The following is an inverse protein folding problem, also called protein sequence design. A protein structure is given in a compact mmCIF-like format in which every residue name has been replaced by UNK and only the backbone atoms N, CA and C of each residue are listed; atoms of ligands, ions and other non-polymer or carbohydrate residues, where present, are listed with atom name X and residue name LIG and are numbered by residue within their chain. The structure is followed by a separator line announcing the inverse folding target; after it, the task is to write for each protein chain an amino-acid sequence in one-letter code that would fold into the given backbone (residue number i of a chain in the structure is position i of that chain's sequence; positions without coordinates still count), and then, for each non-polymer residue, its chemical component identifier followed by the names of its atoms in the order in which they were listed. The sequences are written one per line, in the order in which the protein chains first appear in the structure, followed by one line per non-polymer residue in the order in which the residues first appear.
data_IF_071227221541
#
_entry.id   IF_071227221541
#
_cell.length_a   1.000
_cell.length_b   1.000
_cell.length_c   1.000
_cell.angle_alpha   90.00
_cell.angle_beta   90.00
_cell.angle_gamma   90.00
#
_symmetry.space_group_name_H-M   'P 1'
#
loop_
_entity.id
_entity.type
_entity.pdbx_description
1 polymer ?
#
# COMPACT_ATOMS: atom_id res chain seq x y z
N UNK A 1 19.61 -18.89 -80.96
CA UNK A 1 19.74 -19.85 -79.62
C UNK A 1 19.74 -19.21 -78.22
N UNK A 2 18.79 -19.75 -77.39
CA UNK A 2 18.26 -19.28 -76.16
C UNK A 2 18.89 -19.19 -75.56
N UNK A 3 18.53 -18.14 -74.33
CA UNK A 3 17.86 -18.34 -73.70
C UNK A 3 16.90 -17.14 -72.57
N UNK A 4 15.84 -17.22 -72.32
CA UNK A 4 14.36 -16.49 -71.84
C UNK A 4 16.04 -16.66 -70.13
N UNK A 5 16.17 -15.25 -69.73
CA UNK A 5 16.55 -15.30 -68.33
C UNK A 5 15.57 -13.96 -67.50
N UNK A 6 14.63 -14.63 -66.82
CA UNK A 6 13.67 -14.23 -65.82
C UNK A 6 14.01 -14.32 -64.56
N UNK A 7 14.79 -13.81 -64.07
CA UNK A 7 14.92 -13.19 -62.51
C UNK A 7 15.03 -12.13 -61.81
N UNK A 8 14.00 -10.95 -62.03
CA UNK A 8 13.37 -11.04 -60.22
C UNK A 8 14.56 -10.45 -59.34
N UNK A 9 15.17 -8.83 -59.45
CA UNK A 9 15.73 -7.99 -58.58
C UNK A 9 14.34 -7.28 -57.43
N UNK A 10 14.02 -7.97 -56.91
CA UNK A 10 12.68 -7.33 -56.15
C UNK A 10 13.09 -8.18 -55.12
N UNK A 11 13.89 -8.19 -54.12
CA UNK A 11 14.18 -8.07 -52.88
C UNK A 11 15.35 -8.08 -52.66
N UNK A 12 15.90 -6.06 -52.12
CA UNK A 12 16.69 -5.67 -51.26
C UNK A 12 16.41 -4.60 -50.75
N UNK A 13 14.79 -4.05 -50.50
CA UNK A 13 14.50 -3.30 -49.68
C UNK A 13 13.47 -3.88 -48.18
N UNK A 14 15.37 -4.52 -47.82
CA UNK A 14 15.01 -5.21 -46.43
C UNK A 14 16.18 -5.34 -45.63
N UNK A 15 17.33 -3.84 -45.37
CA UNK A 15 17.91 -3.63 -44.66
C UNK A 15 18.32 -2.12 -44.33
N UNK A 16 17.38 -1.93 -42.98
CA UNK A 16 17.90 -0.68 -42.36
C UNK A 16 16.66 0.52 -42.18
N UNK A 17 15.58 -0.55 -41.91
CA UNK A 17 14.78 0.07 -40.38
C UNK A 17 15.70 -0.03 -39.50
N UNK A 18 16.94 0.75 -39.02
CA UNK A 18 17.32 0.49 -37.84
C UNK A 18 16.40 -0.13 -36.79
N UNK A 19 16.65 -1.36 -36.20
CA UNK A 19 15.70 -1.16 -35.01
C UNK A 19 16.93 -0.48 -33.58
N UNK A 20 16.51 1.05 -33.56
CA UNK A 20 16.18 1.76 -32.77
C UNK A 20 15.58 0.64 -31.48
N UNK A 21 16.27 0.11 -31.32
CA UNK A 21 16.12 -0.35 -30.11
C UNK A 21 15.87 0.79 -29.04
N UNK A 22 14.80 1.28 -29.19
CA UNK A 22 14.12 2.47 -27.75
C UNK A 22 14.55 1.50 -27.01
N UNK A 23 15.61 1.85 -26.22
CA UNK A 23 16.08 1.44 -24.37
C UNK A 23 14.38 1.66 -24.29
N UNK A 24 13.59 1.35 -24.02
CA UNK A 24 12.43 1.41 -23.04
C UNK A 24 12.90 0.31 -21.97
N UNK A 25 14.16 0.89 -21.51
CA UNK A 25 14.63 0.13 -19.91
C UNK A 25 14.79 1.50 -18.80
N UNK A 26 13.96 1.44 -18.07
CA UNK A 26 13.42 2.49 -16.78
C UNK A 26 12.75 3.47 -17.26
N UNK A 27 11.50 3.61 -18.57
CA UNK A 27 10.98 4.72 -17.80
C UNK A 27 9.44 4.08 -17.64
N UNK A 28 8.99 2.93 -17.59
CA UNK A 28 8.09 2.05 -17.61
C UNK A 28 7.25 1.90 -15.82
N UNK A 29 8.47 1.40 -15.67
CA UNK A 29 8.29 1.41 -13.87
C UNK A 29 8.44 2.57 -13.16
N UNK A 30 8.04 4.07 -13.84
CA UNK A 30 7.74 5.28 -13.05
C UNK A 30 6.20 5.52 -12.39
N UNK A 31 5.62 5.20 -13.30
CA UNK A 31 4.25 5.12 -13.54
C UNK A 31 3.57 4.38 -12.28
N UNK A 32 3.80 3.09 -12.35
CA UNK A 32 3.23 1.99 -11.64
C UNK A 32 3.84 2.37 -9.97
N UNK A 33 5.02 2.66 -9.65
CA UNK A 33 5.47 3.33 -8.47
C UNK A 33 5.04 5.09 -8.03
N UNK A 34 4.66 5.22 -8.77
CA UNK A 34 3.92 6.77 -8.77
C UNK A 34 2.32 6.19 -8.36
N UNK A 35 1.53 5.59 -9.05
CA UNK A 35 0.45 4.81 -8.60
C UNK A 35 0.03 4.38 -7.00
N UNK A 36 1.21 3.22 -6.72
CA UNK A 36 1.57 2.66 -5.56
C UNK A 36 1.83 3.83 -4.58
N UNK A 37 2.55 4.70 -4.70
CA UNK A 37 3.08 5.49 -3.71
C UNK A 37 1.91 6.25 -3.50
N UNK A 38 1.11 6.85 -4.63
CA UNK A 38 -0.21 7.82 -3.71
C UNK A 38 -1.14 7.20 -3.22
N UNK A 39 -1.88 5.48 -3.97
CA UNK A 39 -2.82 4.93 -2.99
C UNK A 39 -2.03 4.55 -2.01
N UNK A 40 -1.21 4.16 -1.39
CA UNK A 40 -0.24 3.64 -0.26
C UNK A 40 -0.30 4.89 1.12
N UNK A 41 0.34 6.56 0.55
CA UNK A 41 -0.21 7.52 1.01
C UNK A 41 -1.79 8.02 1.43
N UNK A 42 -2.39 7.62 0.78
CA UNK A 42 -4.05 8.02 0.79
C UNK A 42 -4.63 6.65 2.07
N UNK A 43 -4.04 5.31 1.60
CA UNK A 43 -4.78 4.24 2.16
C UNK A 43 -3.54 4.84 4.10
N UNK A 44 -2.78 5.13 4.08
CA UNK A 44 -2.24 5.39 5.39
C UNK A 44 -2.78 7.18 5.90
N UNK A 45 -3.32 7.74 5.32
CA UNK A 45 -4.08 8.48 5.60
C UNK A 45 -5.30 8.36 5.92
N UNK A 46 -5.86 7.85 5.38
CA UNK A 46 -7.45 7.89 5.93
C UNK A 46 -7.39 6.65 6.96
N UNK A 47 -6.56 5.48 6.92
CA UNK A 47 -6.36 4.89 8.60
C UNK A 47 -5.72 5.87 9.35
N UNK A 48 -5.28 6.43 9.54
CA UNK A 48 -4.74 7.61 10.00
C UNK A 48 -5.50 8.17 11.06
N UNK A 49 -6.49 9.17 9.91
CA UNK A 49 -7.99 9.87 10.69
C UNK A 49 -8.68 8.80 11.21
N UNK A 50 -9.08 7.81 10.87
CA UNK A 50 -9.78 6.87 11.69
C UNK A 50 -9.42 6.79 13.17
N UNK A 51 -7.84 6.46 13.28
CA UNK A 51 -7.82 6.21 14.19
C UNK A 51 -7.30 7.54 15.58
N UNK A 52 -6.83 8.76 14.77
CA UNK A 52 -6.76 9.31 15.41
C UNK A 52 -8.47 9.77 15.85
N UNK A 53 -9.53 9.73 14.72
CA UNK A 53 -10.49 10.11 15.90
C UNK A 53 -11.46 9.05 16.61
N UNK A 54 -10.87 7.72 16.50
CA UNK A 54 -11.09 6.57 17.76
C UNK A 54 -10.34 7.20 19.00
N UNK A 55 -9.57 8.41 19.46
CA UNK A 55 -8.97 8.57 20.61
C UNK A 55 -9.46 9.39 21.24
N UNK A 56 -10.59 10.31 20.18
CA UNK A 56 -11.24 11.34 20.78
C UNK A 56 -12.14 11.35 21.10
N UNK A 57 -13.06 9.88 20.70
CA UNK A 57 -14.69 10.05 20.79
C UNK A 57 -14.79 10.47 22.30
N UNK A 58 -16.22 11.15 22.30
CA UNK A 58 -16.93 11.78 23.64
C UNK A 58 -18.26 11.25 23.78
N UNK A 59 -19.05 10.99 22.43
CA UNK A 59 -20.41 10.65 22.30
C UNK A 59 -20.78 9.47 21.20
N UNK A 60 -21.70 8.58 21.40
CA UNK A 60 -22.07 7.82 20.49
C UNK A 60 -22.50 8.27 18.97
N UNK A 61 -22.67 9.80 18.80
CA UNK A 61 -22.58 10.13 17.29
C UNK A 61 -21.44 10.40 16.42
N UNK A 62 -20.08 10.26 17.42
CA UNK A 62 -18.71 9.95 16.94
C UNK A 62 -18.58 8.60 17.10
N UNK A 63 -19.15 7.85 17.15
CA UNK A 63 -18.91 6.49 17.01
C UNK A 63 -19.79 5.92 15.96
N UNK A 64 -21.16 6.79 15.47
CA UNK A 64 -21.29 6.33 14.61
C UNK A 64 -21.31 6.73 12.85
N UNK A 65 -20.47 8.02 13.24
CA UNK A 65 -19.43 8.52 12.09
C UNK A 65 -18.36 7.80 11.94
N UNK A 66 -17.56 7.49 13.07
CA UNK A 66 -16.22 6.62 12.76
C UNK A 66 -16.91 5.10 12.45
N UNK A 67 -17.98 4.58 12.41
CA UNK A 67 -18.41 3.48 11.67
C UNK A 67 -18.30 3.64 10.12
N UNK A 68 -18.80 4.66 9.61
CA UNK A 68 -18.89 4.81 8.15
C UNK A 68 -17.88 5.53 7.97
N UNK A 69 -16.98 5.74 8.32
CA UNK A 69 -15.51 5.82 7.84
C UNK A 69 -14.79 4.53 8.05
N UNK A 70 -14.93 3.35 8.99
CA UNK A 70 -14.36 2.18 8.76
C UNK A 70 -15.40 1.29 7.29
N UNK A 71 -16.56 1.63 7.37
CA UNK A 71 -16.96 0.86 6.34
C UNK A 71 -16.71 1.72 5.12
N UNK A 72 -16.33 2.55 4.61
CA UNK A 72 -15.65 3.31 3.54
C UNK A 72 -13.87 2.78 3.34
N UNK A 73 -13.58 2.50 4.34
CA UNK A 73 -12.36 2.46 4.35
C UNK A 73 -11.91 0.71 3.91
N UNK A 74 -12.78 -0.15 4.11
CA UNK A 74 -12.93 -1.72 3.98
C UNK A 74 -13.72 -2.14 3.09
N UNK A 75 -14.47 -1.09 2.37
CA UNK A 75 -15.03 -0.98 1.03
C UNK A 75 -13.68 -0.86 -0.17
N UNK A 76 -13.19 0.39 0.17
CA UNK A 76 -12.25 1.18 -0.68
C UNK A 76 -10.79 0.52 -1.08
N UNK A 77 -10.40 -0.15 -0.18
CA UNK A 77 -8.60 -0.55 0.42
C UNK A 77 -8.53 -2.06 0.70
N UNK A 78 -6.91 -1.85 0.18
CA UNK A 78 -5.70 -3.09 0.17
C UNK A 78 -5.69 -3.95 -0.57
N UNK A 79 -6.54 -5.05 -1.04
CA UNK A 79 -6.78 -5.95 -2.04
C UNK A 79 -5.60 -5.37 -3.21
N UNK A 80 -6.08 -4.10 -4.08
CA UNK A 80 -5.54 -3.42 -5.22
C UNK A 80 -3.96 -3.55 -4.80
N UNK A 81 -3.51 -2.92 -3.71
CA UNK A 81 -2.38 -2.15 -3.03
C UNK A 81 -1.51 -3.51 -3.13
N UNK A 82 -1.95 -4.71 -2.69
CA UNK A 82 -1.30 -5.70 -2.10
C UNK A 82 -1.03 -6.39 -3.37
N UNK A 83 -2.17 -6.57 -4.71
CA UNK A 83 -1.75 -6.99 -5.75
C UNK A 83 -0.35 -6.23 -6.64
N UNK A 84 -0.71 -5.12 -6.41
CA UNK A 84 0.69 -4.18 -6.63
C UNK A 84 2.12 -4.48 -6.37
N UNK A 85 2.25 -4.80 -5.00
CA UNK A 85 3.06 -5.23 -4.45
C UNK A 85 4.22 -6.37 -5.07
N UNK A 86 2.86 -7.47 -4.50
CA UNK A 86 3.52 -9.11 -5.34
C UNK A 86 3.58 -8.88 -6.60
N UNK A 87 3.47 -8.03 -7.18
CA UNK A 87 3.23 -8.03 -9.25
C UNK A 87 4.79 -7.78 -9.48
N UNK A 88 5.15 -9.32 -9.89
CA UNK A 88 6.91 -9.36 -10.02
C UNK A 88 7.45 -8.50 -11.00
N UNK A 89 8.54 -8.15 -11.43
CA UNK A 89 9.15 -8.62 -13.02
C UNK A 89 9.99 -9.63 -13.10
N UNK A 90 10.15 -9.98 -14.48
CA UNK A 90 10.68 -11.24 -14.75
C UNK A 90 12.10 -11.95 -14.42
N UNK A 91 12.79 -10.85 -13.08
CA UNK A 91 13.35 -11.80 -11.87
C UNK A 91 12.72 -12.38 -10.70
N UNK A 92 11.13 -11.69 -10.76
CA UNK A 92 10.73 -12.01 -9.54
C UNK A 92 10.62 -11.09 -8.36
N UNK A 93 11.11 -9.96 -8.75
CA UNK A 93 11.33 -8.82 -8.03
C UNK A 93 9.94 -7.93 -8.05
N UNK A 94 9.74 -7.30 -6.77
CA UNK A 94 8.70 -6.35 -6.93
C UNK A 94 9.14 -5.33 -8.17
N UNK A 95 7.74 -4.57 -8.47
CA UNK A 95 7.82 -3.70 -9.52
C UNK A 95 7.63 -2.22 -8.47
N UNK A 96 7.38 -2.30 -7.29
CA UNK A 96 6.92 -1.22 -7.20
C UNK A 96 7.49 -1.15 -5.41
N UNK A 97 8.07 -2.05 -5.09
CA UNK A 97 8.64 -1.62 -3.63
C UNK A 97 10.07 -2.60 -3.46
N UNK A 98 11.04 -1.46 -2.49
CA UNK A 98 11.83 -2.33 -2.53
C UNK A 98 12.03 -3.57 -1.71
N UNK A 99 12.77 -4.87 -2.36
CA UNK A 99 12.40 -6.18 -1.70
C UNK A 99 12.80 -6.53 -0.26
N UNK A 100 14.11 -5.80 0.26
CA UNK A 100 14.32 -5.30 1.83
C UNK A 100 12.33 -4.81 3.13
N UNK A 101 11.68 -4.29 2.05
CA UNK A 101 10.77 -3.80 3.49
C UNK A 101 9.45 -4.29 2.64
N UNK A 102 9.48 -5.31 1.79
CA UNK A 102 8.25 -5.51 0.31
C UNK A 102 7.10 -6.65 2.04
N UNK A 103 8.03 -7.53 2.50
CA UNK A 103 7.10 -8.42 3.32
C UNK A 103 6.28 -7.79 4.34
N UNK A 104 7.01 -6.46 5.22
CA UNK A 104 6.64 -5.40 6.06
C UNK A 104 5.39 -4.63 6.16
N UNK A 105 5.72 -4.32 4.48
CA UNK A 105 4.60 -3.13 3.98
C UNK A 105 3.27 -4.46 3.71
N UNK A 106 3.81 -5.32 2.99
CA UNK A 106 2.28 -6.11 2.98
C UNK A 106 1.32 -6.52 4.38
N UNK A 107 1.93 -7.32 5.41
CA UNK A 107 2.25 -7.61 6.56
C UNK A 107 1.12 -6.34 7.40
N UNK A 108 2.13 -4.98 7.08
CA UNK A 108 1.04 -3.96 7.43
C UNK A 108 0.03 -3.24 6.97
N UNK A 109 -0.30 -3.70 5.62
CA UNK A 109 -1.59 -3.56 4.83
C UNK A 109 -2.10 -4.67 4.90
N UNK A 110 -2.32 -5.80 5.88
CA UNK A 110 -3.16 -6.93 6.04
C UNK A 110 -3.29 -6.94 7.52
N UNK A 111 -2.49 -6.31 8.55
CA UNK A 111 -2.39 -6.23 9.70
C UNK A 111 -3.97 -4.57 10.21
N UNK A 112 -3.58 -3.55 8.94
CA UNK A 112 -4.53 -2.34 8.68
C UNK A 112 -6.17 -2.83 8.55
N UNK A 113 -6.09 -3.69 7.54
CA UNK A 113 -7.32 -4.16 7.69
C UNK A 113 -7.95 -4.85 8.56
N UNK A 114 -7.42 -5.78 9.45
CA UNK A 114 -7.46 -6.63 10.41
C UNK A 114 -8.09 -5.89 12.01
N UNK A 115 -7.22 -4.97 11.96
CA UNK A 115 -7.67 -3.85 12.95
C UNK A 115 -8.83 -3.46 12.56
N UNK A 116 -8.95 -2.60 11.35
CA UNK A 116 -10.25 -2.14 11.26
C UNK A 116 -11.56 -2.66 10.72
N UNK A 117 -11.52 -3.90 10.96
CA UNK A 117 -12.48 -5.07 11.28
C UNK A 117 -13.28 -5.46 12.83
N UNK A 118 -11.79 -5.28 13.38
CA UNK A 118 -12.04 -5.28 14.95
C UNK A 118 -12.48 -4.39 15.40
N UNK A 119 -12.41 -3.17 15.07
CA UNK A 119 -13.05 -1.98 15.62
C UNK A 119 -14.42 -1.78 14.88
N UNK A 120 -14.95 -2.45 13.46
CA UNK A 120 -16.10 -2.61 13.00
C UNK A 120 -16.81 -3.34 14.18
N UNK A 121 -16.20 -4.46 14.67
CA UNK A 121 -17.18 -5.43 15.24
C UNK A 121 -17.29 -4.51 17.09
N UNK A 122 -16.32 -3.69 17.31
CA UNK A 122 -16.01 -3.28 18.41
C UNK A 122 -17.39 -1.98 18.47
N UNK A 123 -17.51 -1.61 17.38
CA UNK A 123 -18.35 -0.29 17.63
C UNK A 123 -19.99 -0.83 17.30
N UNK A 124 -20.19 -1.94 16.79
CA UNK A 124 -21.85 -2.85 17.23
C UNK A 124 -22.60 -3.17 18.80
N UNK A 125 -21.16 -3.17 19.42
CA UNK A 125 -21.00 -3.59 20.95
C UNK A 125 -22.26 -2.29 21.33
N UNK A 126 -23.09 -2.80 22.33
CA UNK A 126 -23.41 -1.98 23.20
C UNK A 126 -22.76 -0.88 24.18
N UNK A 127 -21.25 -1.50 24.79
CA UNK A 127 -20.52 -0.59 25.82
C UNK A 127 -19.51 -0.28 24.66
N UNK A 128 -19.63 -0.39 23.10
CA UNK A 128 -18.34 0.39 22.54
C UNK A 128 -17.99 1.95 22.59
N UNK A 129 -18.60 2.59 23.31
CA UNK A 129 -18.16 4.25 23.69
C UNK A 129 -17.28 4.21 24.75
N UNK A 130 -17.98 2.96 26.30
CA UNK A 130 -17.01 2.96 26.85
C UNK A 130 -15.56 2.16 26.85
N UNK A 131 -15.87 1.17 26.13
CA UNK A 131 -14.39 0.48 25.36
C UNK A 131 -13.45 1.05 24.89
N UNK A 132 -13.79 1.90 23.90
CA UNK A 132 -12.97 2.66 22.69
C UNK A 132 -12.31 4.26 23.91
N UNK A 133 -13.29 4.69 24.53
CA UNK A 133 -12.88 5.60 25.85
C UNK A 133 -12.01 4.97 26.16
N UNK A 134 -11.88 3.98 26.93
CA UNK A 134 -10.92 3.49 27.89
C UNK A 134 -9.53 3.50 27.30
N UNK A 135 -9.47 3.28 25.61
CA UNK A 135 -7.96 2.75 24.57
C UNK A 135 -7.59 4.04 23.52
N UNK A 136 -8.04 5.15 24.40
CA UNK A 136 -7.72 6.55 23.55
C UNK A 136 -6.17 6.59 23.25
N UNK A 137 -5.25 6.15 24.27
CA UNK A 137 -3.82 6.57 24.14
C UNK A 137 -3.35 5.40 23.29
N UNK A 138 -3.90 3.84 23.27
CA UNK A 138 -3.57 2.73 22.40
C UNK A 138 -3.80 3.49 21.18
N UNK A 139 -4.63 4.24 20.81
CA UNK A 139 -5.12 4.80 19.62
C UNK A 139 -4.52 6.06 18.93
N UNK A 140 -3.99 6.67 20.02
CA UNK A 140 -2.93 7.87 19.60
C UNK A 140 -1.68 7.48 19.51
N UNK A 141 -1.32 6.34 20.22
CA UNK A 141 0.36 5.57 19.70
C UNK A 141 0.15 5.14 17.99
N UNK A 142 -0.58 4.36 17.67
CA UNK A 142 -1.57 4.42 16.58
C UNK A 142 -0.78 5.32 15.37
N UNK A 143 -1.84 6.28 15.87
CA UNK A 143 -1.84 7.60 15.31
C UNK A 143 -0.47 8.39 15.00
N UNK A 144 0.36 8.22 16.14
CA UNK A 144 2.01 8.78 15.88
C UNK A 144 3.01 8.04 14.81
N UNK A 145 2.50 6.34 15.05
CA UNK A 145 3.13 5.99 14.13
C UNK A 145 2.60 5.72 12.62
N UNK A 146 1.54 6.14 12.40
CA UNK A 146 0.67 6.68 11.07
C UNK A 146 1.26 7.35 10.44
N UNK A 147 1.77 9.00 11.32
CA UNK A 147 2.43 10.02 10.94
C UNK A 147 4.14 9.67 10.49
N UNK A 148 4.14 8.97 11.44
CA UNK A 148 5.86 8.56 10.92
C UNK A 148 6.25 7.90 9.41
N UNK A 149 4.90 7.02 9.14
CA UNK A 149 5.17 6.57 7.83
C UNK A 149 4.68 7.29 6.67
N UNK A 150 3.54 8.29 6.87
CA UNK A 150 3.05 8.71 5.71
C UNK A 150 3.81 9.58 5.08
N UNK A 151 4.70 9.33 4.79
CA UNK A 151 5.43 9.69 3.76
C UNK A 151 5.99 9.16 2.46
N UNK A 152 6.81 9.79 1.49
CA UNK A 152 7.71 9.12 0.53
C UNK A 152 7.98 7.72 1.28
N UNK A 153 8.25 6.82 0.27
CA UNK A 153 9.18 5.33 0.59
C UNK A 153 10.20 5.77 0.17
N UNK A 154 11.86 6.04 1.15
CA UNK A 154 12.85 6.44 0.92
C UNK A 154 13.61 5.31 -0.03
N UNK A 155 14.49 5.86 -0.64
CA UNK A 155 15.28 5.50 -1.65
C UNK A 155 16.77 4.92 -0.73
N UNK A 156 17.37 5.80 0.13
CA UNK A 156 18.43 6.19 0.77
C UNK A 156 18.74 4.50 1.68
N UNK A 157 19.76 3.73 1.59
CA UNK A 157 19.64 2.44 2.44
C UNK A 157 19.48 2.73 4.07
N UNK A 158 19.65 3.95 4.26
CA UNK A 158 19.74 4.36 5.79
C UNK A 158 18.65 5.04 6.63
N UNK A 159 17.85 5.62 5.48
CA UNK A 159 16.52 5.77 5.38
C UNK A 159 15.41 4.80 5.69
N UNK A 160 15.46 3.92 4.52
CA UNK A 160 15.09 2.38 4.41
C UNK A 160 14.79 1.65 5.41
N UNK A 161 16.03 1.75 6.38
CA UNK A 161 16.06 0.74 7.47
C UNK A 161 15.39 1.81 8.25
N UNK A 162 15.59 2.89 8.62
CA UNK A 162 14.66 3.74 9.88
C UNK A 162 13.28 3.07 9.32
N UNK A 163 12.65 3.91 7.89
CA UNK A 163 11.70 3.20 7.61
C UNK A 163 11.11 1.45 7.85
N UNK A 164 11.54 0.81 7.06
CA UNK A 164 11.87 -0.67 8.12
C UNK A 164 10.97 -0.77 9.66
N UNK A 165 12.17 -0.27 10.33
CA UNK A 165 11.38 -0.28 11.90
C UNK A 165 10.52 0.32 12.18
N UNK A 166 9.94 1.84 11.87
CA UNK A 166 9.09 2.38 11.65
C UNK A 166 7.67 1.69 11.33
N UNK A 167 7.62 0.68 10.45
CA UNK A 167 6.68 -0.11 9.73
C UNK A 167 6.44 -1.43 10.68
N UNK A 168 7.90 -1.96 11.44
CA UNK A 168 7.46 -3.14 12.28
C UNK A 168 7.33 -2.49 13.52
N UNK A 169 7.17 -1.06 13.68
CA UNK A 169 6.66 -1.02 15.38
C UNK A 169 4.91 -0.58 14.65
N UNK A 170 4.40 -0.28 13.79
CA UNK A 170 3.23 -0.13 13.36
C UNK A 170 2.45 -1.40 13.62
N UNK A 171 2.96 -2.27 13.04
CA UNK A 171 2.64 -4.02 13.12
C UNK A 171 2.46 -4.64 14.27
N UNK A 172 4.06 -4.25 15.16
CA UNK A 172 3.93 -4.57 16.89
C UNK A 172 2.19 -3.75 17.11
N UNK A 173 2.01 -2.98 16.79
CA UNK A 173 1.13 -1.99 17.64
C UNK A 173 -0.37 -2.59 16.92
N UNK A 174 -1.12 -2.72 15.50
CA UNK A 174 -1.38 -3.24 15.11
C UNK A 174 -2.21 -4.72 15.56
N UNK A 175 -1.01 -5.53 15.87
CA UNK A 175 -1.32 -7.37 16.34
C UNK A 175 -1.78 -7.15 17.36
N UNK A 176 -1.69 -6.04 18.30
CA UNK A 176 -2.24 -6.40 19.67
C UNK A 176 -3.51 -6.01 20.01
N UNK A 177 -4.15 -7.27 20.74
CA UNK A 177 -5.25 -7.56 20.57
C UNK A 177 -5.98 -6.55 21.14
N UNK A 178 -6.95 -5.89 20.65
CA UNK A 178 -8.07 -4.44 21.46
C UNK A 178 -8.78 -5.55 22.88
N UNK A 179 -9.11 -6.38 22.95
CA UNK A 179 -9.50 -7.09 24.27
C UNK A 179 -8.86 -7.23 25.36
N UNK A 180 -7.51 -7.13 25.27
CA UNK A 180 -6.74 -7.09 26.88
C UNK A 180 -6.77 -5.96 27.73
N UNK A 181 -7.67 -5.33 27.21
CA UNK A 181 -7.25 -3.72 28.26
C UNK A 181 -9.03 -3.51 28.94
N UNK A 182 -9.61 -4.19 29.02
CA UNK A 182 -10.56 -4.44 30.23
C UNK A 182 -10.75 -4.97 31.31
#
# INVERSE_FOLDING_TARGET
MMRKFILIISIFILTSCGNQTVETNYATNTTLVHIFNRGYSVSLFNFGEIVNKLSEVKTKDDIIYINGMVDIYLTNNSLFMVSMIVSSDKNGESKVVDPFIREDIVDMLHNQISFMKQIKELLLNKDSLHNIKGQSKYYKDIYKAERELNMDIPKEQDELTKYKLSIEQMNSLLTKSIVEGS
#
